data_IF_010518206048
#
_entry.id   IF_010518206048
#
_cell.length_a   1.000
_cell.length_b   1.000
_cell.length_c   1.000
_cell.angle_alpha   90.00
_cell.angle_beta   90.00
_cell.angle_gamma   90.00
#
_symmetry.space_group_name_H-M   'P 1'
#
loop_
_entity.id
_entity.type
_entity.pdbx_description
1 polymer ?
#
# COMPACT_ATOMS: atom_id res chain seq x y z
N UNK A 1 -16.73 1.78 0.45
CA UNK A 1 -16.64 0.79 1.01
C UNK A 1 -15.38 -0.42 0.20
N UNK A 2 -13.82 -0.16 0.69
CA UNK A 2 -13.29 -0.83 0.16
C UNK A 2 -13.55 -2.24 0.25
N UNK A 3 -14.06 -2.92 -0.79
CA UNK A 3 -14.76 -3.89 -0.95
C UNK A 3 -13.42 -5.32 -0.12
N UNK A 4 -13.90 -6.02 0.42
CA UNK A 4 -13.26 -7.09 0.87
C UNK A 4 -12.16 -7.92 0.20
N UNK A 5 -12.85 -7.78 -1.39
CA UNK A 5 -11.86 -7.83 -2.13
C UNK A 5 -11.29 -7.09 -2.81
N UNK A 6 -10.92 -5.84 -2.78
CA UNK A 6 -9.70 -5.47 -3.24
C UNK A 6 -8.67 -5.23 -1.91
N UNK A 7 -9.17 -5.19 -0.61
CA UNK A 7 -7.98 -5.47 0.49
C UNK A 7 -7.30 -6.65 0.03
N UNK A 8 -8.28 -7.66 -0.29
CA UNK A 8 -7.48 -9.37 -0.52
C UNK A 8 -6.47 -9.52 -1.84
N UNK A 9 -7.36 -8.58 -2.74
CA UNK A 9 -6.42 -8.60 -4.18
C UNK A 9 -5.30 -7.63 -3.68
N UNK A 10 -4.96 -6.47 -3.02
CA UNK A 10 -3.91 -5.81 -3.06
C UNK A 10 -3.37 -6.43 -1.48
N UNK A 11 -3.10 -7.70 -0.62
CA UNK A 11 -2.73 -8.22 -0.25
C UNK A 11 -2.46 -9.34 -0.96
N UNK A 12 -2.48 -9.68 -1.89
CA UNK A 12 -2.25 -10.99 -2.62
C UNK A 12 -1.45 -10.55 -3.75
N UNK A 13 -1.21 -8.95 -4.20
CA UNK A 13 -0.83 -8.61 -4.86
C UNK A 13 1.01 -8.34 -4.08
N UNK A 14 1.14 -8.19 -2.78
CA UNK A 14 2.59 -8.49 -2.12
C UNK A 14 3.29 -9.15 -2.40
N UNK A 15 3.25 -11.16 -2.80
CA UNK A 15 4.01 -11.92 -3.24
C UNK A 15 4.07 -12.12 -4.68
N UNK A 16 2.90 -11.65 -5.73
CA UNK A 16 2.79 -11.15 -6.90
C UNK A 16 4.20 -10.24 -7.41
N UNK A 17 4.29 -9.43 -6.25
CA UNK A 17 5.41 -7.98 -6.78
C UNK A 17 6.58 -8.50 -6.50
N UNK A 18 6.89 -9.42 -5.36
CA UNK A 18 8.15 -10.44 -5.56
C UNK A 18 8.86 -10.72 -6.85
N UNK A 19 7.99 -10.28 -7.69
CA UNK A 19 8.61 -11.31 -9.30
C UNK A 19 9.54 -10.01 -9.75
N UNK A 20 9.98 -9.09 -9.22
CA UNK A 20 11.16 -8.37 -9.78
C UNK A 20 12.56 -8.57 -9.09
N UNK A 21 12.18 -9.30 -7.71
CA UNK A 21 13.80 -9.09 -6.55
C UNK A 21 14.22 -10.48 -6.79
N UNK A 22 13.90 -11.67 -7.38
CA UNK A 22 14.47 -12.96 -7.67
C UNK A 22 15.94 -12.45 -7.38
N UNK A 23 16.69 -11.35 -7.87
CA UNK A 23 17.72 -11.17 -7.62
C UNK A 23 18.31 -10.01 -6.81
N UNK A 24 17.35 -8.89 -6.79
CA UNK A 24 17.23 -7.68 -5.69
C UNK A 24 17.23 -8.15 -4.06
N UNK A 25 17.55 -8.98 -3.14
CA UNK A 25 18.26 -8.69 -2.26
C UNK A 25 17.05 -8.40 -1.08
N UNK A 26 16.50 -9.34 -0.92
CA UNK A 26 16.42 -9.67 0.95
C UNK A 26 15.73 -8.55 1.97
N UNK A 27 15.24 -7.42 1.55
CA UNK A 27 14.55 -6.55 2.47
C UNK A 27 13.03 -7.48 2.87
N UNK A 28 12.91 -7.41 4.30
CA UNK A 28 11.56 -7.64 4.38
C UNK A 28 10.58 -6.94 4.05
N UNK A 29 9.33 -7.95 3.69
CA UNK A 29 8.30 -7.24 3.71
C UNK A 29 7.63 -6.66 4.92
N UNK A 30 8.19 -5.98 5.69
CA UNK A 30 7.79 -5.00 6.82
C UNK A 30 7.82 -3.46 5.82
N UNK A 31 6.54 -2.57 6.14
CA UNK A 31 6.22 -1.81 5.88
C UNK A 31 5.85 -2.07 4.16
N UNK A 32 5.54 -3.05 3.86
CA UNK A 32 4.85 -2.95 2.48
C UNK A 32 3.36 -2.55 2.25
N UNK A 33 2.62 -3.18 3.67
CA UNK A 33 0.94 -2.61 3.50
C UNK A 33 1.06 -1.39 3.67
N UNK A 34 1.46 -0.27 4.51
CA UNK A 34 1.52 0.91 4.40
C UNK A 34 1.85 1.83 3.26
N UNK A 35 2.96 1.30 2.50
CA UNK A 35 3.37 1.72 0.99
C UNK A 35 2.00 1.68 0.24
N UNK A 36 1.42 0.26 0.32
CA UNK A 36 0.28 0.26 -0.96
C UNK A 36 -1.06 1.10 -0.13
N UNK A 37 -1.17 1.23 1.28
CA UNK A 37 -2.56 1.88 1.57
C UNK A 37 -2.07 3.48 1.36
N UNK A 38 -0.82 3.74 1.24
CA UNK A 38 -0.38 5.43 1.07
C UNK A 38 -0.53 6.08 -0.35
N UNK A 39 -0.22 4.71 -1.18
CA UNK A 39 -0.16 5.08 -2.98
C UNK A 39 -1.56 5.14 -3.24
N UNK A 40 -2.68 4.11 -2.48
CA UNK A 40 -4.15 4.06 -2.66
C UNK A 40 -4.45 5.49 -2.36
N UNK A 41 -3.84 5.74 -1.04
CA UNK A 41 -4.65 7.33 -0.82
C UNK A 41 -4.39 8.32 -1.66
N UNK A 42 -2.93 8.79 -2.15
CA UNK A 42 -2.17 9.88 -2.95
C UNK A 42 -2.39 9.36 -4.18
N UNK A 43 -3.03 8.38 -5.04
CA UNK A 43 -3.93 8.24 -6.38
C UNK A 43 -4.93 8.66 -6.47
N UNK A 44 -6.17 8.32 -5.03
CA UNK A 44 -7.44 8.93 -5.17
C UNK A 44 -7.50 10.56 -4.80
N UNK A 45 -6.22 10.72 -3.97
CA UNK A 45 -6.09 12.53 -3.87
C UNK A 45 -5.93 13.01 -5.33
N UNK A 46 -4.83 12.40 -6.00
CA UNK A 46 -4.65 13.02 -7.40
C UNK A 46 -5.68 13.00 -8.78
N UNK A 47 -6.83 11.87 -8.56
CA UNK A 47 -7.53 11.87 -9.11
C UNK A 47 -8.46 12.73 -9.51
N UNK A 48 -8.62 13.07 -8.05
CA UNK A 48 -9.55 14.07 -7.71
C UNK A 48 -9.63 15.22 -7.47
N UNK A 49 -8.69 15.85 -8.30
CA UNK A 49 -7.50 17.17 -7.79
C UNK A 49 -7.76 17.96 -8.88
N UNK A 50 -8.17 18.61 -8.78
CA UNK A 50 -8.16 19.65 -10.35
C UNK A 50 -7.00 20.33 -10.52
N UNK A 51 -6.02 20.11 -9.80
CA UNK A 51 -4.80 20.64 -10.17
C UNK A 51 -3.59 19.95 -10.62
N UNK A 52 -4.08 18.54 -10.89
CA UNK A 52 -3.15 17.70 -11.15
C UNK A 52 -3.48 17.51 -12.89
N UNK A 53 -2.67 17.28 -13.54
CA UNK A 53 -2.96 17.38 -15.05
C UNK A 53 -3.91 15.94 -15.51
N UNK A 54 -4.68 16.22 -16.42
CA UNK A 54 -6.12 15.77 -16.94
C UNK A 54 -5.28 14.19 -17.54
N UNK A 55 -4.16 14.18 -18.22
CA UNK A 55 -3.84 13.11 -18.80
C UNK A 55 -2.83 12.13 -17.42
N UNK A 56 -2.19 12.80 -16.44
CA UNK A 56 -1.93 12.13 -15.63
C UNK A 56 -2.70 11.47 -14.89
N UNK A 57 -4.02 12.33 -14.56
CA UNK A 57 -4.96 11.55 -13.88
C UNK A 57 -5.70 10.38 -14.28
N UNK A 58 -5.68 10.84 -15.24
CA UNK A 58 -6.32 9.59 -15.94
C UNK A 58 -5.03 8.44 -16.72
N UNK A 59 -3.72 8.38 -16.47
CA UNK A 59 -2.82 7.58 -16.37
C UNK A 59 -2.86 6.61 -15.01
N UNK A 60 -2.88 7.41 -13.85
CA UNK A 60 -3.37 7.15 -12.46
C UNK A 60 -4.20 6.27 -12.21
N UNK A 61 -5.58 6.63 -12.72
CA UNK A 61 -6.70 5.73 -12.53
C UNK A 61 -7.04 4.27 -13.07
N UNK A 62 -6.32 4.70 -14.88
CA UNK A 62 -6.73 3.79 -15.95
C UNK A 62 -5.29 2.60 -15.80
N UNK A 63 -4.11 2.75 -15.42
CA UNK A 63 -3.12 1.95 -15.05
C UNK A 63 -2.51 1.65 -13.96
N UNK A 64 -3.74 1.58 -12.81
CA UNK A 64 -3.38 1.16 -11.69
C UNK A 64 -2.44 0.11 -11.15
N UNK A 65 -2.56 -1.38 -12.30
CA UNK A 65 -1.18 -1.50 -11.84
C UNK A 65 0.36 -1.23 -12.49
N UNK A 66 0.44 -0.30 -13.43
CA UNK A 66 1.58 0.28 -13.67
C UNK A 66 1.75 0.95 -12.72
N UNK A 67 1.05 2.02 -12.34
CA UNK A 67 1.03 2.77 -10.57
C UNK A 67 1.89 2.21 -9.63
N UNK A 68 1.23 1.18 -9.28
CA UNK A 68 1.55 0.22 -8.24
C UNK A 68 3.29 -0.50 -8.89
N UNK A 69 3.15 -0.58 -9.52
CA UNK A 69 4.37 -1.02 -10.26
C UNK A 69 5.62 -0.06 -9.80
N UNK A 70 5.33 0.97 -10.14
CA UNK A 70 6.20 1.98 -9.55
C UNK A 70 6.70 2.00 -8.88
N UNK A 71 6.27 1.75 -7.67
CA UNK A 71 6.82 1.04 -6.36
C UNK A 71 7.64 0.28 -6.12
N UNK A 72 7.62 -0.89 -7.05
CA UNK A 72 8.02 -2.40 -6.69
C UNK A 72 8.62 -3.17 -8.02
N UNK A 73 8.16 -2.94 -9.24
CA UNK A 73 8.54 -3.66 -10.45
C UNK A 73 9.39 -2.75 -11.55
N UNK A 74 10.31 -3.04 -12.30
CA UNK A 74 11.27 -2.49 -13.19
C UNK A 74 10.43 -2.84 -14.48
N UNK A 75 9.19 -3.47 -14.61
CA UNK A 75 8.82 -4.32 -15.97
C UNK A 75 7.18 -3.94 -15.36
N UNK A 76 6.21 -3.74 -16.22
CA UNK A 76 6.38 -3.51 -18.09
C UNK A 76 5.06 -2.82 -18.28
N UNK A 77 5.30 -1.60 -19.04
CA UNK A 77 4.34 -0.81 -19.24
C UNK A 77 4.65 -0.20 -20.61
N UNK A 78 3.72 -0.97 -21.76
CA UNK A 78 4.30 -1.07 -23.03
C UNK A 78 3.41 0.44 -23.68
N UNK A 79 3.29 1.27 -23.04
CA UNK A 79 2.77 3.04 -23.44
C UNK A 79 3.10 4.49 -22.52
N UNK A 80 3.12 5.29 -23.11
CA UNK A 80 3.28 6.49 -22.27
C UNK A 80 2.05 6.73 -21.41
N UNK A 81 1.10 6.21 -21.22
CA UNK A 81 0.06 6.27 -19.93
C UNK A 81 0.60 5.47 -18.59
N UNK A 82 1.33 4.04 -19.16
CA UNK A 82 1.94 3.00 -18.09
C UNK A 82 3.33 3.66 -17.30
N UNK A 83 3.92 4.37 -18.54
CA UNK A 83 5.23 5.22 -18.04
C UNK A 83 4.68 6.48 -16.79
N UNK A 84 3.46 6.94 -17.41
CA UNK A 84 3.00 8.24 -16.84
C UNK A 84 3.23 7.96 -14.85
N UNK A 85 2.20 6.83 -15.14
CA UNK A 85 1.62 6.08 -13.80
C UNK A 85 3.10 5.75 -13.25
N UNK A 86 3.54 5.09 -13.71
CA UNK A 86 5.10 4.55 -12.99
C UNK A 86 5.72 5.39 -12.49
N UNK A 87 6.16 6.52 -13.09
CA UNK A 87 6.60 7.46 -12.55
C UNK A 87 5.73 8.26 -11.15
N UNK A 88 4.78 8.49 -11.64
CA UNK A 88 3.55 9.02 -10.31
C UNK A 88 3.82 8.36 -8.91
N UNK A 89 3.30 6.55 -8.98
CA UNK A 89 4.15 5.84 -8.23
C UNK A 89 5.15 5.82 -7.30
N UNK A 90 6.34 5.89 -8.41
CA UNK A 90 7.86 6.55 -7.36
C UNK A 90 7.79 8.02 -6.69
N UNK A 91 7.43 8.89 -7.37
CA UNK A 91 7.22 9.88 -6.88
C UNK A 91 6.66 10.10 -5.28
N UNK A 92 5.27 9.05 -5.10
CA UNK A 92 4.50 9.14 -4.54
C UNK A 92 5.50 8.58 -3.37
N UNK A 93 5.90 7.51 -3.30
CA UNK A 93 6.92 6.86 -2.63
C UNK A 93 7.92 7.36 -1.86
N UNK A 94 8.61 8.66 -3.27
CA UNK A 94 9.67 9.19 -2.54
C UNK A 94 9.17 10.33 -1.06
N UNK A 95 8.10 10.61 -1.33
CA UNK A 95 7.41 11.21 -0.65
C UNK A 95 7.18 10.61 0.44
N UNK A 96 6.73 9.80 0.57
CA UNK A 96 6.22 8.65 1.78
C UNK A 96 7.49 8.31 2.60
N UNK A 97 8.75 7.95 2.11
CA UNK A 97 10.10 7.84 2.64
C UNK A 97 10.46 8.53 3.60
N UNK A 98 10.11 9.80 3.38
CA UNK A 98 10.35 10.52 5.03
C UNK A 98 9.50 10.33 6.06
N UNK A 99 8.38 9.18 6.17
CA UNK A 99 7.16 8.91 6.38
C UNK A 99 7.49 7.69 7.60
N UNK A 100 8.06 6.92 6.93
CA UNK A 100 8.71 5.13 7.16
C UNK A 100 9.61 5.26 8.68
N UNK A 101 9.07 4.55 9.13
CA UNK A 101 9.79 4.15 10.29
C UNK A 101 10.95 2.90 10.15
N UNK A 102 12.35 3.39 10.58
CA UNK A 102 13.60 3.13 10.39
C UNK A 102 13.85 2.03 10.37
N UNK A 103 12.80 1.33 11.58
CA UNK A 103 13.70 -0.07 12.23
C UNK A 103 12.24 -1.25 11.65
N UNK A 104 12.65 -2.63 11.57
CA UNK A 104 11.80 -3.18 11.16
C UNK A 104 10.84 -3.43 11.85
N UNK A 105 10.63 -2.96 13.40
CA UNK A 105 9.51 -3.62 14.73
C UNK A 105 8.84 -2.18 14.01
N UNK A 106 9.23 -0.74 14.10
CA UNK A 106 8.29 0.23 13.63
C UNK A 106 7.62 -0.31 12.32
N UNK A 107 8.25 -0.40 11.39
CA UNK A 107 7.31 -0.91 10.31
C UNK A 107 6.19 -2.16 10.30
N UNK A 108 6.74 -2.86 11.02
CA UNK A 108 5.34 -3.65 11.31
C UNK A 108 4.05 -3.14 12.10
N UNK A 109 4.34 -2.22 12.98
CA UNK A 109 3.93 -1.93 14.00
C UNK A 109 3.15 -0.40 13.39
N UNK A 110 3.51 -0.13 11.99
CA UNK A 110 3.07 1.03 11.48
C UNK A 110 1.74 0.38 10.36
N UNK A 111 2.47 -1.07 10.01
CA UNK A 111 1.56 -2.23 8.85
C UNK A 111 0.07 -2.22 9.41
N UNK A 112 0.08 -2.55 10.96
CA UNK A 112 -0.29 -3.12 11.82
C UNK A 112 -1.25 -1.90 12.13
N UNK A 113 -0.96 -0.64 12.42
CA UNK A 113 -1.86 0.50 12.70
C UNK A 113 -2.41 1.13 11.15
N UNK A 114 -2.06 0.89 10.36
CA UNK A 114 -2.71 1.91 9.21
C UNK A 114 -4.06 0.28 8.45
N UNK A 115 -3.82 -0.87 8.78
CA UNK A 115 -4.54 -2.15 8.99
C UNK A 115 -5.84 -1.88 9.54
N UNK A 116 -5.69 -1.41 10.93
CA UNK A 116 -7.11 -1.48 12.05
C UNK A 116 -7.64 -0.26 11.49
N UNK A 117 -6.76 1.14 10.93
CA UNK A 117 -7.24 1.96 10.44
C UNK A 117 -8.49 1.91 9.17
N UNK A 118 -7.73 1.03 8.35
CA UNK A 118 -8.63 0.71 7.30
C UNK A 118 -9.83 -0.14 7.49
N UNK A 119 -9.72 -0.55 8.08
CA UNK A 119 -10.96 -1.86 9.45
C UNK A 119 -11.47 -1.00 9.87
N UNK A 120 -11.18 0.13 10.74
CA UNK A 120 -12.40 1.12 11.04
C UNK A 120 -13.12 1.80 10.12
N UNK A 121 -12.74 2.21 9.27
CA UNK A 121 -13.21 2.84 8.02
C UNK A 121 -14.50 1.49 7.25
N UNK A 122 -14.26 0.52 7.60
CA UNK A 122 -15.38 -0.15 7.40
C UNK A 122 -16.60 -0.09 8.45
N UNK A 123 -16.75 0.46 9.00
CA UNK A 123 -18.04 0.25 10.22
C UNK A 123 -17.14 -0.03 11.71
N UNK A 124 -17.70 0.45 13.10
CA UNK A 124 -17.29 -0.17 14.32
C UNK A 124 -17.57 -1.70 14.19
N UNK A 125 -16.46 -2.39 14.43
CA UNK A 125 -16.58 -4.08 14.49
C UNK A 125 -17.13 -4.28 16.03
N UNK A 126 -17.73 -5.33 16.07
CA UNK A 126 -18.61 -5.80 16.93
C UNK A 126 -17.75 -5.91 18.30
N UNK A 127 -16.95 -6.74 18.20
CA UNK A 127 -15.90 -6.88 19.10
C UNK A 127 -14.47 -6.38 18.61
N UNK A 128 -13.58 -6.66 19.15
CA UNK A 128 -11.79 -6.59 18.83
C UNK A 128 -11.71 -8.23 18.43
N UNK A 129 -11.27 -8.50 17.31
CA UNK A 129 -10.63 -10.02 16.85
C UNK A 129 -9.69 -10.08 17.75
N UNK A 130 -9.56 -11.72 18.17
CA UNK A 130 -8.39 -12.39 19.06
C UNK A 130 -7.63 -12.68 18.29
N UNK A 131 -6.10 -12.61 18.82
CA UNK A 131 -5.05 -12.99 18.30
C UNK A 131 -4.63 -14.30 17.39
N UNK A 132 -6.05 -15.42 17.94
CA UNK A 132 -6.28 -16.37 17.15
C UNK A 132 -6.72 -16.72 15.97
N UNK A 133 -8.26 -15.42 15.86
CA UNK A 133 -8.76 -14.97 14.63
C UNK A 133 -8.09 -14.25 13.55
N UNK A 134 -6.73 -12.97 14.50
CA UNK A 134 -5.83 -12.53 13.40
C UNK A 134 -4.84 -13.48 12.64
N UNK A 135 -4.58 -14.25 13.10
CA UNK A 135 -3.43 -15.47 13.17
C UNK A 135 -3.98 -16.65 12.18
N UNK A 136 -5.06 -16.97 12.02
CA UNK A 136 -6.41 -17.61 10.85
C UNK A 136 -6.70 -16.66 9.69
N UNK A 137 -6.69 -16.12 9.75
CA UNK A 137 -7.16 -14.83 8.65
C UNK A 137 -6.02 -14.84 8.24
N UNK A 138 -4.40 -14.49 8.71
CA UNK A 138 -3.45 -14.18 7.72
C UNK A 138 -3.14 -15.58 7.47
N UNK A 139 -2.99 -16.75 8.03
CA UNK A 139 -2.98 -18.40 7.82
C UNK A 139 -3.86 -18.16 6.38
N UNK A 140 -4.87 -18.10 5.81
CA UNK A 140 -5.70 -18.21 4.99
C UNK A 140 -5.34 -17.09 3.47
N UNK A 141 -4.92 -16.16 3.99
CA UNK A 141 -3.88 -14.71 3.14
C UNK A 141 -2.92 -15.34 2.91
N UNK A 142 -1.94 -16.52 3.57
CA UNK A 142 -0.97 -16.96 3.06
C UNK A 142 -1.41 -18.00 2.42
N UNK A 143 -2.04 -18.84 2.16
CA UNK A 143 -2.86 -20.09 1.49
C UNK A 143 -3.36 -19.19 0.52
N UNK A 144 -3.91 -18.14 -0.23
CA UNK A 144 -4.14 -17.61 -1.42
C UNK A 144 -2.83 -17.21 -2.13
N UNK A 145 -2.21 -16.49 -0.99
CA UNK A 145 -0.58 -16.04 -1.81
C UNK A 145 0.02 -17.27 -2.48
N UNK A 146 0.19 -18.25 -1.77
CA UNK A 146 0.45 -19.80 -2.34
C UNK A 146 -0.16 -20.22 -3.41
N UNK A 147 -1.18 -20.18 -3.54
CA UNK A 147 -2.45 -20.58 -4.79
C UNK A 147 -2.02 -19.43 -5.71
N UNK A 148 -1.88 -17.96 -5.22
CA UNK A 148 -1.26 -17.16 -6.92
C UNK A 148 -0.04 -17.66 -7.03
N UNK A 149 0.94 -18.20 -6.06
CA UNK A 149 2.42 -18.61 -6.48
C UNK A 149 2.16 -19.35 -7.36
N UNK A 150 1.38 -20.63 -6.90
CA UNK A 150 1.61 -21.95 -7.52
C UNK A 150 1.14 -21.76 -9.37
N UNK A 151 0.75 -20.74 -9.95
CA UNK A 151 0.22 -20.53 -11.25
C UNK A 151 1.49 -19.95 -11.95
N UNK A 152 2.68 -19.77 -11.54
CA UNK A 152 3.48 -19.25 -12.52
C UNK A 152 4.77 -20.34 -12.36
N UNK A 153 4.73 -20.51 -14.14
CA UNK A 153 5.41 -21.02 -14.61
C UNK A 153 6.85 -21.17 -14.42
N UNK A 154 7.74 -22.31 -14.33
CA UNK A 154 8.98 -21.96 -13.66
C UNK A 154 9.47 -21.72 -15.06
N UNK A 155 11.05 -21.36 -14.79
CA UNK A 155 12.04 -20.76 -16.08
C UNK A 155 12.20 -22.00 -16.17
N UNK A 156 11.85 -22.46 -17.63
CA UNK A 156 12.47 -24.04 -18.34
C UNK A 156 14.32 -24.13 -18.26
N UNK A 157 14.80 -23.24 -18.03
CA UNK A 157 16.48 -23.21 -17.88
C UNK A 157 16.84 -22.94 -16.43
N UNK A 158 15.93 -22.73 -15.53
CA UNK A 158 16.26 -22.70 -13.81
C UNK A 158 15.23 -23.03 -12.94
N UNK A 159 15.05 -24.45 -13.19
CA UNK A 159 14.31 -25.27 -12.03
C UNK A 159 14.15 -25.28 -10.92
N UNK A 160 15.39 -25.68 -10.56
CA UNK A 160 16.07 -25.29 -8.83
C UNK A 160 16.29 -23.64 -8.51
N UNK A 161 16.97 -22.72 -9.14
CA UNK A 161 17.01 -21.55 -8.79
C UNK A 161 15.52 -21.12 -8.63
N UNK A 162 14.52 -21.25 -9.36
CA UNK A 162 13.31 -21.29 -9.33
C UNK A 162 13.00 -21.56 -8.03
N UNK A 163 12.75 -22.67 -7.66
CA UNK A 163 12.21 -23.13 -6.46
C UNK A 163 13.31 -22.60 -5.42
N UNK A 164 14.49 -22.58 -5.48
CA UNK A 164 15.16 -21.85 -4.40
C UNK A 164 14.02 -20.34 -3.94
N UNK A 165 14.38 -19.57 -4.96
CA UNK A 165 13.35 -18.08 -5.31
C UNK A 165 12.07 -18.68 -4.22
N UNK A 166 11.09 -19.49 -4.58
CA UNK A 166 9.61 -19.44 -4.34
C UNK A 166 9.91 -20.00 -2.94
N UNK A 167 10.84 -21.04 -2.51
CA UNK A 167 11.10 -21.07 -1.19
C UNK A 167 11.14 -19.74 -0.41
N UNK A 168 12.38 -19.37 -0.49
CA UNK A 168 12.73 -17.63 0.09
C UNK A 168 11.44 -16.81 -0.04
N UNK A 169 10.46 -16.96 -1.02
CA UNK A 169 9.51 -15.61 -1.20
C UNK A 169 8.42 -16.19 -0.29
N UNK A 170 8.02 -17.66 0.30
CA UNK A 170 7.01 -18.33 1.37
C UNK A 170 7.62 -17.81 2.55
N UNK A 171 8.77 -18.13 2.71
CA UNK A 171 9.73 -17.65 4.30
C UNK A 171 9.02 -16.59 4.40
N UNK A 172 9.28 -15.20 3.44
CA UNK A 172 9.43 -14.51 4.34
C UNK A 172 8.31 -13.78 3.99
N UNK A 173 6.42 -14.62 3.10
CA UNK A 173 5.68 -13.90 3.60
C UNK A 173 5.37 -14.56 4.95
N UNK A 174 5.55 -15.89 5.80
CA UNK A 174 5.07 -16.31 6.46
C UNK A 174 5.90 -15.70 7.62
N UNK A 175 6.93 -15.07 7.82
CA UNK A 175 7.52 -14.20 8.59
C UNK A 175 6.95 -13.26 8.87
N UNK A 176 6.39 -12.48 7.95
CA UNK A 176 6.13 -11.10 7.73
C UNK A 176 4.31 -10.97 8.05
N UNK A 177 3.95 -12.01 8.01
CA UNK A 177 2.56 -12.55 8.48
C UNK A 177 2.55 -12.94 9.96
N UNK A 178 3.59 -13.03 10.41
CA UNK A 178 3.40 -13.44 12.02
C UNK A 178 4.06 -12.60 12.64
N UNK A 179 4.88 -11.72 12.24
CA UNK A 179 4.91 -10.48 12.79
C UNK A 179 3.72 -9.40 12.74
N UNK A 180 2.96 -9.40 11.79
CA UNK A 180 2.18 -8.80 11.83
C UNK A 180 0.84 -9.17 12.24
N UNK A 181 0.92 -10.36 12.88
CA UNK A 181 -0.37 -10.73 13.10
C UNK A 181 0.30 -10.45 15.05
N UNK A 182 1.29 -10.54 15.18
CA UNK A 182 1.50 -10.40 16.89
C UNK A 182 1.89 -8.55 16.93
N UNK A 183 2.00 -7.66 15.89
CA UNK A 183 2.05 -6.18 15.73
C UNK A 183 0.35 -5.66 15.90
N UNK A 184 -0.67 -6.48 15.35
CA UNK A 184 -2.08 -6.51 15.38
C UNK A 184 -2.46 -6.98 16.81
N UNK A 185 -1.92 -7.73 17.65
CA UNK A 185 -2.23 -8.76 19.21
C UNK A 185 -2.38 -7.21 20.14
N UNK A 186 -0.90 -6.45 20.10
CA UNK A 186 -0.04 -5.36 21.15
C UNK A 186 -1.18 -4.72 21.50
N UNK A 187 -2.30 -4.48 21.17
CA UNK A 187 -3.31 -2.93 21.12
C UNK A 187 -2.82 -1.62 20.10
N UNK A 188 -3.87 -1.32 20.60
CA UNK A 188 -3.72 0.05 19.68
C UNK A 188 -2.35 1.01 20.69
N UNK A 189 -1.48 1.25 19.30
CA UNK A 189 -0.22 2.44 19.72
C UNK A 189 -1.38 3.80 19.76
N UNK A 190 -0.59 4.59 20.84
CA UNK A 190 -0.90 5.80 21.41
C UNK A 190 -0.77 6.80 19.92
N UNK A 191 -1.76 8.06 20.15
CA UNK A 191 -1.49 9.04 18.61
C UNK A 191 -0.55 9.45 19.18
N UNK A 192 0.15 9.43 18.06
CA UNK A 192 1.62 9.85 17.69
C UNK A 192 1.49 10.74 16.10
N UNK A 193 3.07 11.43 16.29
CA UNK A 193 3.40 12.29 15.66
C UNK A 193 3.18 11.78 13.86
N UNK A 194 2.89 10.36 13.31
CA UNK A 194 2.89 9.63 12.35
C UNK A 194 0.86 9.89 11.60
N UNK A 195 0.35 9.19 12.25
CA UNK A 195 -1.14 9.89 11.90
C UNK A 195 -1.81 9.96 12.82
N UNK A 196 -2.48 10.90 12.44
CA UNK A 196 -4.07 11.53 12.57
C UNK A 196 -5.03 11.06 11.67
N UNK A 197 -5.92 10.85 12.29
CA UNK A 197 -7.92 10.63 11.40
C UNK A 197 -8.02 11.25 11.13
N UNK A 198 -7.94 13.30 12.47
CA UNK A 198 -8.46 14.10 12.30
C UNK A 198 -7.48 14.84 11.01
N UNK A 199 -6.34 14.84 10.48
CA UNK A 199 -5.44 15.40 9.39
C UNK A 199 -7.00 15.37 8.15
N UNK A 200 -6.89 16.86 7.78
CA UNK A 200 -7.87 17.42 6.61
C UNK A 200 -7.65 16.22 5.50
N UNK A 201 -6.27 16.21 5.24
CA UNK A 201 -6.07 15.42 4.16
C UNK A 201 -5.51 14.14 4.07
N UNK A 202 -5.98 13.40 5.35
CA UNK A 202 -5.74 11.98 5.43
C UNK A 202 -7.42 11.80 5.52
N UNK A 203 -8.41 12.68 5.92
CA UNK A 203 -9.98 12.11 5.95
C UNK A 203 -9.77 12.62 4.64
N UNK A 204 -9.66 13.38 3.96
CA UNK A 204 -10.21 13.47 1.96
C UNK A 204 -9.67 12.46 1.81
N UNK A 205 -8.58 11.79 1.88
CA UNK A 205 -8.23 10.75 0.99
C UNK A 205 -8.57 9.60 1.50
N UNK A 206 -9.03 9.47 2.75
CA UNK A 206 -10.16 8.33 3.72
C UNK A 206 -11.74 8.13 2.83
N UNK A 207 -12.44 9.53 2.66
CA UNK A 207 -13.42 9.60 2.11
C UNK A 207 -13.46 9.22 1.08
N UNK A 208 -12.67 9.41 0.07
CA UNK A 208 -12.53 9.18 -1.60
C UNK A 208 -12.88 7.82 -1.71
N UNK A 209 -12.51 7.20 -0.92
CA UNK A 209 -12.93 5.40 -1.00
C UNK A 209 -14.27 4.67 -0.77
N UNK A 210 -15.47 6.12 -0.59
CA UNK A 210 -16.37 5.62 -0.47
C UNK A 210 -16.86 6.29 -1.15
N UNK A 211 -16.95 7.66 -2.20
CA UNK A 211 -17.35 7.82 -3.09
C UNK A 211 -16.64 9.23 -3.67
N UNK A 212 -17.00 9.81 -4.78
CA UNK A 212 -16.21 11.31 -5.09
C UNK A 212 -16.58 12.03 -4.34
N UNK A 213 -15.49 12.92 -3.45
CA UNK A 213 -15.71 14.28 -2.80
C UNK A 213 -16.26 15.59 -4.03
N UNK A 214 -17.05 16.40 -3.50
CA UNK A 214 -16.73 17.80 -4.03
C UNK A 214 -15.26 18.17 -4.30
N UNK A 215 -14.80 18.65 -5.52
CA UNK A 215 -13.59 18.86 -5.50
C UNK A 215 -12.84 20.51 -4.97
N UNK A 216 -13.87 21.31 -4.16
CA UNK A 216 -13.65 22.14 -3.58
C UNK A 216 -13.54 21.11 -1.91
N UNK A 217 -13.63 20.36 -1.96
CA UNK A 217 -13.60 19.75 -0.30
C UNK A 217 -11.89 19.09 -0.13
N UNK A 218 -11.04 18.71 -1.69
CA UNK A 218 -10.25 17.71 -2.13
C UNK A 218 -9.34 19.13 -1.88
N UNK A 219 -9.81 20.80 -2.52
CA UNK A 219 -9.18 21.40 -2.62
C UNK A 219 -8.70 22.03 -0.92
N UNK A 220 -9.03 22.23 -0.39
CA UNK A 220 -9.35 22.59 0.91
C UNK A 220 -8.84 21.82 1.68
N UNK A 221 -9.05 20.42 1.21
CA UNK A 221 -8.03 19.26 2.41
C UNK A 221 -6.56 19.49 2.08
N UNK A 222 -5.94 20.17 0.40
CA UNK A 222 -4.52 20.29 -0.27
C UNK A 222 -3.97 21.48 0.38
N UNK A 223 -4.87 22.79 0.98
CA UNK A 223 -4.52 23.84 1.39
C UNK A 223 -4.05 23.82 2.87
N UNK A 224 -4.93 22.74 3.68
CA UNK A 224 -4.82 22.93 5.04
C UNK A 224 -2.78 22.45 5.39
N UNK A 225 -2.78 22.64 6.37
CA UNK A 225 -1.22 22.38 6.93
C UNK A 225 -1.63 21.43 7.89
N UNK A 226 -0.91 20.13 7.16
CA UNK A 226 -0.80 18.75 7.77
C UNK A 226 -0.75 18.73 9.20
N UNK A 227 -1.31 17.91 10.35
CA UNK A 227 -0.71 17.37 11.69
C UNK A 227 -0.18 16.55 11.86
N UNK A 228 0.01 15.35 10.75
CA UNK A 228 0.94 14.13 10.79
C UNK A 228 1.85 13.79 9.84
N UNK A 229 2.94 12.77 9.75
CA UNK A 229 3.55 12.51 9.20
C UNK A 229 3.38 12.12 7.66
N UNK A 230 2.13 11.38 7.66
CA UNK A 230 0.81 10.53 7.07
C UNK A 230 0.85 11.95 5.52
N UNK A 231 0.11 12.77 6.08
CA UNK A 231 -0.75 14.29 5.88
C UNK A 231 0.59 14.58 4.98
N UNK A 232 1.42 15.07 5.84
CA UNK A 232 2.28 15.45 5.50
C UNK A 232 3.21 14.60 3.68
N UNK A 233 3.64 13.54 4.22
CA UNK A 233 3.93 13.14 2.83
C UNK A 233 2.62 12.67 1.93
N UNK A 234 1.43 12.68 1.79
CA UNK A 234 0.64 12.52 0.78
C UNK A 234 0.25 14.25 0.69
N UNK A 235 0.49 15.27 1.15
CA UNK A 235 0.56 16.99 0.65
C UNK A 235 1.84 16.87 -0.31
N UNK A 236 2.91 16.50 0.36
CA UNK A 236 4.19 16.16 -0.71
C UNK A 236 3.92 15.21 -2.04
N UNK A 237 3.33 13.94 -2.03
CA UNK A 237 3.00 13.15 -2.86
C UNK A 237 2.34 14.38 -4.03
N UNK A 238 1.04 15.07 -3.93
CA UNK A 238 0.74 15.62 -4.92
C UNK A 238 1.43 16.57 -5.34
N UNK A 239 2.06 17.73 -4.80
CA UNK A 239 3.32 18.57 -5.24
C UNK A 239 4.13 17.98 -6.22
N UNK A 240 4.62 16.51 -6.14
CA UNK A 240 5.79 16.06 -7.18
C UNK A 240 4.70 15.40 -7.93
N UNK A 241 3.36 15.37 -8.10
CA UNK A 241 2.33 14.97 -9.09
C UNK A 241 2.10 16.23 -10.19
N UNK A 242 2.44 17.33 -9.58
CA UNK A 242 2.17 18.71 -10.05
C UNK A 242 3.65 19.11 -11.27
N UNK A 243 4.65 18.65 -10.93
CA UNK A 243 5.70 18.57 -11.21
C UNK A 243 6.01 17.48 -12.43
N UNK A 244 4.83 16.76 -12.93
CA UNK A 244 5.33 15.42 -13.43
C UNK A 244 4.81 15.75 -14.91
#
# INVERSE_FOLDING_TARGET
MIARRQFLQSAAIIPAVARSRADAATSGLEGSLARLIFLHDAAAVAVHSMAVPKPLARAVAGEVEAYFAGSWLQSAGSGPAAEMAMRAGRAALEAYASAEPETTAGRLAWDARLLRELAARGGPARREPTEQEIAEWFDVLSRRALVAIHTYIPDEADVEGWMVRLIRLHNAVESYWSGLAAACARGRATPDAMYDPADPLVRAAAALHHGPLDPGAVAEALLAQPRCAYGRALKQAHQRFLAL
#
